data_IF_074370272083
#
_entry.id   IF_074370272083
#
_cell.length_a   1.000
_cell.length_b   1.000
_cell.length_c   1.000
_cell.angle_alpha   90.00
_cell.angle_beta   90.00
_cell.angle_gamma   90.00
#
_symmetry.space_group_name_H-M   'P 1'
#
loop_
_entity.id
_entity.type
_entity.pdbx_description
1 polymer ?
#
# COMPACT_ATOMS: atom_id res chain seq x y z
N UNK A 1 0.81 -16.81 -53.99
CA UNK A 1 0.90 -17.20 -52.70
C UNK A 1 2.42 -17.02 -51.99
N UNK A 2 2.05 -15.91 -51.21
CA UNK A 2 3.72 -16.23 -50.07
C UNK A 2 2.76 -15.18 -48.99
N UNK A 3 3.03 -16.55 -48.13
CA UNK A 3 2.33 -16.15 -46.69
C UNK A 3 3.15 -15.01 -45.86
N UNK A 4 2.76 -14.45 -44.34
CA UNK A 4 3.20 -13.91 -43.28
C UNK A 4 3.46 -12.53 -43.01
N UNK A 5 3.26 -12.27 -42.40
CA UNK A 5 2.39 -12.20 -40.70
C UNK A 5 2.11 -11.35 -40.35
N UNK A 6 1.08 -11.49 -39.18
CA UNK A 6 0.34 -10.83 -38.41
C UNK A 6 2.04 -10.34 -37.36
N UNK A 7 2.52 -9.39 -37.20
CA UNK A 7 3.20 -8.55 -36.41
C UNK A 7 2.06 -8.46 -34.82
N UNK A 8 2.19 -9.35 -33.65
CA UNK A 8 1.11 -8.70 -32.80
C UNK A 8 2.34 -7.78 -32.18
N UNK A 9 1.49 -6.59 -31.90
CA UNK A 9 2.34 -5.29 -30.98
C UNK A 9 1.96 -5.97 -29.54
N UNK A 10 3.00 -6.22 -29.36
CA UNK A 10 3.10 -6.48 -27.91
C UNK A 10 2.48 -5.79 -26.71
N UNK A 11 1.34 -5.94 -26.25
CA UNK A 11 0.63 -5.30 -25.14
C UNK A 11 1.30 -5.18 -24.06
N UNK A 12 2.51 -4.79 -23.71
CA UNK A 12 3.00 -3.98 -22.46
C UNK A 12 3.80 -2.59 -22.60
N UNK A 13 3.10 -1.58 -22.29
CA UNK A 13 3.23 -0.89 -22.00
C UNK A 13 5.35 -0.69 -21.74
N UNK A 14 5.69 0.22 -23.09
CA UNK A 14 7.18 0.50 -22.80
C UNK A 14 7.87 1.10 -21.36
N UNK A 15 8.96 0.75 -20.88
CA UNK A 15 9.48 1.38 -19.51
C UNK A 15 9.43 3.01 -20.07
N UNK A 16 8.79 3.56 -19.42
CA UNK A 16 9.17 5.70 -19.25
C UNK A 16 10.63 5.78 -19.33
N UNK A 17 10.99 6.52 -19.82
CA UNK A 17 12.01 6.93 -19.72
C UNK A 17 12.77 7.31 -18.25
N UNK A 18 13.80 6.46 -17.77
CA UNK A 18 14.29 6.61 -16.20
C UNK A 18 15.19 7.86 -16.30
N UNK A 19 14.99 8.97 -17.17
CA UNK A 19 15.63 10.54 -16.38
C UNK A 19 15.14 10.97 -15.37
N UNK A 20 15.75 10.66 -14.14
CA UNK A 20 15.15 10.72 -12.71
C UNK A 20 14.05 11.77 -12.52
N UNK A 21 12.92 11.57 -12.28
CA UNK A 21 11.82 12.45 -12.63
C UNK A 21 11.65 13.71 -11.58
N UNK A 22 11.34 14.74 -11.43
CA UNK A 22 11.73 16.04 -10.84
C UNK A 22 10.77 15.23 -9.37
N UNK A 23 11.04 14.51 -9.01
CA UNK A 23 10.38 13.69 -7.93
C UNK A 23 11.43 12.42 -7.29
N UNK A 24 12.22 12.31 -7.50
CA UNK A 24 12.95 11.32 -7.64
C UNK A 24 13.95 10.79 -6.35
N UNK A 25 14.28 12.19 -5.61
CA UNK A 25 14.32 12.27 -4.12
C UNK A 25 13.36 11.98 -3.63
N UNK A 26 11.91 12.30 -3.55
CA UNK A 26 10.85 11.64 -2.50
C UNK A 26 10.80 10.53 -2.84
N UNK A 27 10.93 9.89 -3.99
CA UNK A 27 9.83 8.40 -4.64
C UNK A 27 11.42 7.94 -3.89
N UNK A 28 12.93 7.97 -4.06
CA UNK A 28 13.50 7.14 -3.18
C UNK A 28 13.11 7.14 -1.61
N UNK A 29 12.79 8.30 -1.03
CA UNK A 29 12.30 8.18 0.61
C UNK A 29 11.31 7.25 0.96
N UNK A 30 9.92 7.28 -0.68
CA UNK A 30 8.51 6.70 0.10
C UNK A 30 9.25 5.35 -0.14
N UNK A 31 10.22 4.92 -0.89
CA UNK A 31 10.54 3.35 -1.16
C UNK A 31 11.24 2.97 0.14
N UNK A 32 12.21 3.72 0.61
CA UNK A 32 12.89 3.81 1.89
C UNK A 32 11.71 3.22 3.01
N UNK A 33 10.79 4.33 3.37
CA UNK A 33 9.95 4.13 4.20
C UNK A 33 8.63 3.20 4.09
N UNK A 34 8.50 2.75 2.92
CA UNK A 34 7.70 1.17 2.41
C UNK A 34 8.98 0.15 3.33
N UNK A 35 10.30 0.23 2.85
CA UNK A 35 11.01 -1.33 3.14
C UNK A 35 11.07 -1.23 4.75
N UNK A 36 11.42 0.14 5.50
CA UNK A 36 11.80 0.07 6.86
C UNK A 36 10.55 0.28 7.86
N UNK A 37 9.25 0.77 7.25
CA UNK A 37 8.51 0.94 8.40
C UNK A 37 6.66 0.10 7.95
N UNK A 38 6.90 -0.74 6.70
CA UNK A 38 5.22 -1.09 6.47
C UNK A 38 4.74 -2.08 7.16
N UNK A 39 3.48 -1.83 7.81
CA UNK A 39 2.75 -3.05 8.41
C UNK A 39 2.32 -3.65 7.45
N UNK A 40 2.56 -3.78 5.99
CA UNK A 40 1.32 -4.67 5.15
C UNK A 40 1.16 -5.88 5.18
N UNK A 41 2.29 -6.41 5.07
CA UNK A 41 3.41 -7.97 5.86
C UNK A 41 2.50 -8.14 7.47
N UNK A 42 2.77 -7.43 8.47
CA UNK A 42 2.14 -8.12 9.67
C UNK A 42 0.53 -7.97 9.46
N UNK A 43 -0.11 -6.90 9.16
CA UNK A 43 -1.43 -6.88 8.63
C UNK A 43 -2.11 -8.36 7.96
N UNK A 44 -1.23 -8.50 6.62
CA UNK A 44 -1.69 -9.53 5.91
C UNK A 44 -1.52 -10.93 6.87
N UNK A 45 -0.51 -11.18 7.61
CA UNK A 45 -0.67 -12.39 8.49
C UNK A 45 -1.72 -12.37 9.31
N UNK A 46 -2.14 -11.39 10.00
CA UNK A 46 -3.07 -11.33 11.05
C UNK A 46 -4.33 -11.42 10.06
N UNK A 47 -4.51 -10.88 9.23
CA UNK A 47 -5.95 -11.51 8.27
C UNK A 47 -6.16 -12.79 7.90
N UNK A 48 -4.67 -13.31 7.75
CA UNK A 48 -4.69 -14.63 7.16
C UNK A 48 -4.79 -15.57 8.18
N UNK A 49 -4.02 -15.43 9.41
CA UNK A 49 -4.03 -16.49 10.49
C UNK A 49 -5.06 -16.55 11.47
N UNK A 50 -5.24 -15.11 11.59
CA UNK A 50 -6.42 -15.05 12.83
C UNK A 50 -7.34 -14.68 12.42
N UNK A 51 -8.07 -14.18 11.02
CA UNK A 51 -9.58 -14.23 10.80
C UNK A 51 -10.02 -15.47 9.91
N UNK A 52 -8.22 -15.39 8.73
CA UNK A 52 -8.71 -16.35 7.81
C UNK A 52 -9.75 -16.31 6.56
N UNK A 53 -10.15 -17.53 6.24
CA UNK A 53 -10.96 -17.12 4.65
C UNK A 53 -12.36 -16.25 4.91
N UNK A 54 -12.62 -15.08 4.10
CA UNK A 54 -13.51 -14.24 3.94
C UNK A 54 -14.38 -14.19 2.66
N UNK A 55 -14.94 -15.16 2.54
CA UNK A 55 -16.10 -15.56 1.47
C UNK A 55 -17.45 -14.11 1.85
N UNK A 56 -18.11 -13.48 0.98
CA UNK A 56 -19.29 -12.62 0.34
C UNK A 56 -20.43 -13.09 1.36
N UNK A 57 -20.99 -12.39 2.40
CA UNK A 57 -21.52 -12.53 4.00
C UNK A 57 -21.33 -13.48 4.43
N UNK A 58 -20.21 -14.02 4.70
CA UNK A 58 -19.21 -14.77 6.10
C UNK A 58 -19.39 -13.79 6.79
N UNK A 59 -19.48 -14.42 8.48
CA UNK A 59 -19.08 -13.43 9.33
C UNK A 59 -17.43 -13.19 9.73
N UNK A 60 -16.64 -13.86 8.87
CA UNK A 60 -14.99 -13.67 9.13
C UNK A 60 -14.70 -12.22 7.87
N UNK A 61 -16.05 -11.70 7.35
CA UNK A 61 -15.67 -10.67 5.88
C UNK A 61 -16.02 -9.75 7.20
N UNK A 62 -17.23 -9.45 7.79
CA UNK A 62 -17.66 -8.48 8.67
C UNK A 62 -16.40 -8.49 9.61
N UNK A 63 -15.62 -9.66 10.14
CA UNK A 63 -14.99 -9.26 11.26
C UNK A 63 -13.25 -8.62 10.56
N UNK A 64 -13.22 -8.54 9.44
CA UNK A 64 -11.83 -8.04 8.71
C UNK A 64 -11.99 -6.64 8.72
N UNK A 65 -13.55 -6.69 7.94
CA UNK A 65 -13.80 -4.81 8.04
C UNK A 65 -13.87 -4.33 9.36
N UNK A 66 -14.38 -4.75 10.58
CA UNK A 66 -14.44 -4.01 11.76
C UNK A 66 -13.02 -3.92 12.04
N UNK A 67 -12.35 -4.99 11.89
CA UNK A 67 -10.87 -5.01 12.41
C UNK A 67 -9.49 -4.15 11.78
N UNK A 68 -10.13 -4.10 10.38
CA UNK A 68 -9.29 -2.76 9.66
C UNK A 68 -9.70 -1.15 10.12
N UNK A 69 -11.32 -0.85 9.88
CA UNK A 69 -11.64 0.18 10.69
C UNK A 69 -11.08 0.52 11.65
N UNK A 70 -10.68 -0.34 12.97
CA UNK A 70 -10.24 -0.25 14.14
C UNK A 70 -8.28 0.17 14.08
N UNK A 71 -7.40 -0.58 12.84
CA UNK A 71 -6.62 -0.15 12.61
C UNK A 71 -6.54 1.49 12.02
N UNK A 72 -7.14 1.62 11.03
CA UNK A 72 -7.13 3.46 10.58
C UNK A 72 -6.83 4.26 11.60
N UNK A 73 -8.25 4.07 12.54
CA UNK A 73 -8.60 4.80 14.04
C UNK A 73 -7.33 5.24 14.52
N UNK A 74 -6.82 3.92 14.57
CA UNK A 74 -5.20 3.85 15.67
C UNK A 74 -4.58 4.31 15.15
N UNK A 75 -4.46 4.61 13.60
CA UNK A 75 -3.43 5.02 12.85
C UNK A 75 -3.43 6.31 12.74
N UNK A 76 -4.68 6.79 12.63
CA UNK A 76 -4.89 8.17 12.69
C UNK A 76 -5.05 8.90 14.10
N UNK A 77 -5.12 8.60 15.18
CA UNK A 77 -5.54 9.08 16.56
C UNK A 77 -3.64 8.80 16.84
N UNK A 78 -2.54 8.18 16.45
CA UNK A 78 -1.14 8.12 16.64
C UNK A 78 -1.00 9.89 15.76
N UNK A 79 -0.99 9.80 14.61
CA UNK A 79 -0.50 10.73 13.99
C UNK A 79 -1.07 12.45 14.82
N UNK A 80 -2.67 12.52 15.00
CA UNK A 80 -2.73 13.38 15.95
C UNK A 80 -1.98 13.95 17.21
N UNK A 81 -2.01 12.88 17.80
CA UNK A 81 -1.11 13.22 19.40
C UNK A 81 0.38 13.78 18.89
N UNK A 82 0.93 12.89 17.67
CA UNK A 82 2.25 13.50 17.24
C UNK A 82 1.99 15.13 16.96
N UNK A 83 1.30 15.39 16.00
CA UNK A 83 1.31 16.76 15.70
C UNK A 83 0.92 17.53 17.01
N UNK A 84 -0.31 17.41 17.87
CA UNK A 84 -0.13 18.28 19.03
C UNK A 84 1.18 18.30 19.79
N UNK A 85 1.94 17.07 20.09
CA UNK A 85 2.88 17.22 20.98
C UNK A 85 4.16 18.30 20.23
N UNK A 86 3.99 18.32 18.66
CA UNK A 86 4.94 19.23 18.32
C UNK A 86 4.46 20.48 18.34
N UNK A 87 3.60 21.20 18.19
CA UNK A 87 3.18 22.39 18.33
C UNK A 87 3.07 23.25 19.85
N UNK A 88 3.15 21.92 20.92
CA UNK A 88 3.25 22.47 22.55
C UNK A 88 4.98 22.78 22.69
N UNK A 89 5.94 22.03 22.06
CA UNK A 89 7.61 22.17 22.39
C UNK A 89 7.92 22.63 21.31
N UNK A 90 7.72 23.64 20.73
CA UNK A 90 8.42 24.28 19.26
C UNK A 90 8.38 26.09 20.22
N UNK A 91 8.05 26.14 21.05
CA UNK A 91 8.34 27.47 22.06
C UNK A 91 9.75 27.76 22.78
#
# INVERSE_FOLDING_TARGET
>A
MLLAGFAARKGFAAPADDGAGAFAAADAQILGEIRDHSEAMPNLEYLSDNIGPRLTGSPQLKQANDWTADQIIRGRVARRRRASWRQQNMH
#
